data_IF_403339984945
#
_entry.id   IF_403339984945
#
_cell.length_a   1.000
_cell.length_b   1.000
_cell.length_c   1.000
_cell.angle_alpha   90.00
_cell.angle_beta   90.00
_cell.angle_gamma   90.00
#
_symmetry.space_group_name_H-M   'P 1'
#
loop_
_entity.id
_entity.type
_entity.pdbx_description
1 polymer ?
#
# COMPACT_ATOMS: atom_id res chain seq x y z
N UNK A 1 62.67 -33.93 9.91
CA UNK A 1 62.06 -34.93 9.28
C UNK A 1 60.61 -34.99 9.08
N UNK A 2 59.95 -35.07 8.19
CA UNK A 2 58.50 -34.97 7.81
C UNK A 2 57.66 -35.60 8.33
N UNK A 3 56.70 -35.43 9.08
CA UNK A 3 55.94 -36.47 9.48
C UNK A 3 54.17 -36.14 8.73
N UNK A 4 53.54 -36.85 8.17
CA UNK A 4 52.59 -36.26 7.26
C UNK A 4 51.21 -36.24 8.22
N UNK A 5 51.09 -34.75 8.57
CA UNK A 5 49.36 -34.48 9.27
C UNK A 5 47.91 -35.13 8.08
N UNK A 6 47.58 -36.09 9.01
CA UNK A 6 46.39 -36.53 8.07
C UNK A 6 45.20 -35.49 8.52
N UNK A 7 45.13 -34.80 7.57
CA UNK A 7 43.79 -34.39 7.16
C UNK A 7 42.18 -35.17 6.87
N UNK A 8 41.57 -35.06 8.55
CA UNK A 8 40.60 -35.78 8.42
C UNK A 8 39.39 -34.93 7.68
N UNK A 9 38.98 -34.86 6.59
CA UNK A 9 37.69 -34.56 5.99
C UNK A 9 36.17 -34.78 7.22
N UNK A 10 36.24 -34.08 8.25
CA UNK A 10 35.05 -34.03 8.59
C UNK A 10 33.96 -33.70 7.43
N UNK A 11 33.47 -34.89 6.55
CA UNK A 11 31.64 -34.20 6.03
C UNK A 11 30.85 -34.29 6.94
N UNK A 12 30.74 -32.99 7.20
CA UNK A 12 29.41 -32.67 7.81
C UNK A 12 27.87 -33.24 7.22
N UNK A 13 27.71 -33.95 7.52
CA UNK A 13 26.68 -34.31 7.02
C UNK A 13 25.54 -33.20 7.42
N UNK A 14 25.27 -32.40 6.86
CA UNK A 14 24.03 -31.42 7.17
C UNK A 14 23.03 -32.45 6.39
N UNK A 15 22.37 -33.14 7.03
CA UNK A 15 20.94 -33.40 7.06
C UNK A 15 19.76 -32.26 7.23
N UNK A 16 19.54 -31.08 5.53
CA UNK A 16 18.87 -30.20 6.11
C UNK A 16 17.78 -31.15 6.38
N UNK A 17 16.95 -31.17 7.39
CA UNK A 17 15.56 -31.73 7.69
C UNK A 17 14.71 -30.44 6.19
N UNK A 18 14.76 -30.66 5.66
CA UNK A 18 13.86 -29.56 4.98
C UNK A 18 11.89 -29.76 5.82
N UNK A 19 12.00 -28.63 6.53
CA UNK A 19 11.02 -28.53 7.27
C UNK A 19 9.40 -28.51 5.92
N UNK A 20 8.67 -28.73 6.87
CA UNK A 20 7.40 -29.88 6.07
C UNK A 20 6.64 -28.69 5.29
N UNK A 21 6.39 -29.59 3.85
CA UNK A 21 5.77 -28.48 2.27
C UNK A 21 4.33 -29.71 2.92
N UNK A 22 2.95 -28.38 3.19
CA UNK A 22 1.88 -28.55 3.32
C UNK A 22 1.23 -28.52 2.42
N UNK A 23 0.31 -29.19 1.74
CA UNK A 23 -0.53 -28.97 0.95
C UNK A 23 -1.85 -28.67 1.43
N UNK A 24 -2.55 -27.32 1.13
CA UNK A 24 -3.69 -27.03 1.63
C UNK A 24 -4.70 -26.30 0.53
N UNK A 25 -6.13 -26.52 0.54
CA UNK A 25 -7.00 -25.80 -0.67
C UNK A 25 -6.88 -24.14 -1.01
N UNK A 26 -7.30 -24.08 -2.17
CA UNK A 26 -6.62 -22.52 -2.05
C UNK A 26 -7.24 -21.55 -1.19
N UNK A 27 -9.13 -22.29 -0.64
CA UNK A 27 -10.21 -21.53 -0.20
C UNK A 27 -9.15 -21.19 1.11
N UNK A 28 -8.22 -21.52 1.88
CA UNK A 28 -7.80 -21.94 2.80
C UNK A 28 -6.84 -20.45 2.90
N UNK A 29 -6.48 -19.69 1.47
CA UNK A 29 -5.69 -18.55 1.47
C UNK A 29 -6.23 -17.21 2.76
N UNK A 30 -6.97 -17.44 3.04
CA UNK A 30 -7.44 -16.26 4.13
C UNK A 30 -6.89 -16.34 5.14
N UNK A 31 -6.36 -17.04 5.73
CA UNK A 31 -5.63 -18.15 6.88
C UNK A 31 -4.11 -17.35 7.20
N UNK A 32 -3.71 -17.29 5.88
CA UNK A 32 -2.33 -16.58 5.63
C UNK A 32 -2.11 -15.05 6.05
N UNK A 33 -3.39 -14.33 5.59
CA UNK A 33 -2.81 -13.07 5.60
C UNK A 33 -4.48 -12.36 5.08
N UNK A 34 -4.68 -11.30 5.43
CA UNK A 34 -5.73 -10.74 4.92
C UNK A 34 -6.40 -9.94 3.55
N UNK A 35 -5.44 -9.37 2.58
CA UNK A 35 -5.29 -9.19 1.56
C UNK A 35 -3.84 -9.10 1.12
N UNK A 36 -4.00 -9.47 -0.51
CA UNK A 36 -3.03 -9.58 -1.11
C UNK A 36 -2.20 -8.58 -2.00
N UNK A 37 -1.20 -7.98 -1.44
CA UNK A 37 -0.43 -6.96 -1.92
C UNK A 37 0.54 -7.50 -3.14
N UNK A 38 0.65 -7.13 -3.94
CA UNK A 38 1.83 -6.84 -5.18
C UNK A 38 3.25 -5.78 -5.20
N UNK A 39 2.91 -4.73 -4.25
CA UNK A 39 3.90 -3.96 -4.59
C UNK A 39 4.42 -3.27 -3.01
N UNK A 40 3.50 -3.23 -2.42
CA UNK A 40 3.74 -1.85 -1.07
C UNK A 40 4.85 -2.52 -0.10
N UNK A 41 4.79 -4.15 0.21
CA UNK A 41 5.64 -4.95 1.06
C UNK A 41 7.36 -4.94 0.57
N UNK A 42 7.41 -4.72 -1.08
CA UNK A 42 8.55 -4.51 -1.45
C UNK A 42 9.38 -2.97 -1.26
N UNK A 43 9.00 -1.78 -1.20
CA UNK A 43 9.36 -0.67 -0.64
C UNK A 43 10.19 -1.13 0.64
N UNK A 44 9.52 -1.07 1.37
CA UNK A 44 10.32 -1.46 2.83
C UNK A 44 11.31 -2.43 3.31
N UNK A 45 11.09 -3.73 2.40
CA UNK A 45 11.95 -4.72 2.41
C UNK A 45 13.64 -4.74 1.60
N UNK A 46 13.55 -3.63 0.26
CA UNK A 46 14.33 -3.60 -0.87
C UNK A 46 14.77 -2.23 -0.96
N UNK A 47 13.80 -0.82 -0.97
CA UNK A 47 14.66 0.35 -1.55
C UNK A 47 14.38 1.59 -0.22
N UNK A 48 14.14 1.23 0.76
CA UNK A 48 14.14 2.26 1.70
C UNK A 48 15.91 2.07 2.44
N UNK A 49 16.47 3.17 2.42
CA UNK A 49 17.62 3.82 3.35
C UNK A 49 16.84 4.10 4.71
N UNK A 50 17.85 2.86 5.76
CA UNK A 50 17.83 3.41 7.41
C UNK A 50 16.81 4.13 8.30
N UNK A 51 17.13 5.59 7.80
CA UNK A 51 16.44 6.64 8.12
C UNK A 51 15.49 7.06 7.69
N UNK A 52 14.75 6.44 6.62
CA UNK A 52 13.75 6.65 5.84
C UNK A 52 12.26 6.18 6.64
N UNK A 53 11.03 7.00 6.66
CA UNK A 53 9.93 6.17 7.25
C UNK A 53 9.40 5.62 6.10
N UNK A 54 8.45 5.11 6.50
CA UNK A 54 7.33 4.39 5.43
C UNK A 54 6.06 4.17 6.06
N UNK A 55 4.96 4.90 5.24
CA UNK A 55 3.34 4.59 5.54
C UNK A 55 2.76 3.93 3.89
N UNK A 56 2.09 2.82 4.65
CA UNK A 56 1.12 2.55 3.68
C UNK A 56 -0.19 2.71 4.08
N UNK A 57 -0.90 2.99 3.16
CA UNK A 57 -2.38 2.46 3.22
C UNK A 57 -3.00 1.62 1.94
N UNK A 58 -3.64 0.60 2.06
CA UNK A 58 -4.21 0.00 1.11
C UNK A 58 -5.54 -0.57 0.98
N UNK A 59 -6.13 0.28 0.19
CA UNK A 59 -7.32 -0.23 -0.40
C UNK A 59 -7.68 -1.44 -0.77
N UNK A 60 -9.16 -2.03 0.02
CA UNK A 60 -9.48 -2.94 -0.99
C UNK A 60 -10.15 -2.98 -2.30
N UNK A 61 -9.75 -3.36 -3.53
CA UNK A 61 -10.56 -3.39 -4.49
C UNK A 61 -11.68 -4.64 -4.63
N UNK A 62 -11.29 -6.07 -4.84
CA UNK A 62 -11.80 -6.80 -5.11
C UNK A 62 -11.81 -7.63 -4.14
N UNK A 63 -13.09 -8.58 -3.92
CA UNK A 63 -13.21 -9.84 -2.94
C UNK A 63 -12.91 -11.67 -4.16
N UNK A 64 -12.10 -11.66 -4.53
CA UNK A 64 -12.43 -12.76 -5.47
C UNK A 64 -12.90 -14.34 -4.97
N UNK A 65 -12.51 -14.38 -3.36
CA UNK A 65 -13.30 -15.82 -2.91
C UNK A 65 -14.70 -15.19 -2.49
N UNK A 66 -15.09 -13.61 -1.90
CA UNK A 66 -16.71 -14.09 -1.63
C UNK A 66 -17.40 -13.44 -2.53
N UNK A 67 -16.97 -12.69 -3.76
CA UNK A 67 -17.88 -12.39 -4.98
C UNK A 67 -17.64 -13.09 -6.14
N UNK A 68 -16.40 -13.68 -6.19
CA UNK A 68 -16.45 -14.37 -7.62
C UNK A 68 -15.98 -13.45 -8.48
N UNK A 69 -15.76 -12.37 -8.63
CA UNK A 69 -15.54 -10.90 -9.44
C UNK A 69 -13.51 -10.87 -9.16
N UNK A 70 -13.03 -11.62 -9.75
CA UNK A 70 -12.11 -10.80 -9.95
C UNK A 70 -11.32 -9.82 -10.75
N UNK A 71 -10.22 -9.46 -10.19
CA UNK A 71 -9.45 -8.38 -11.32
C UNK A 71 -9.39 -8.42 -12.35
N UNK A 72 -9.59 -9.34 -13.02
CA UNK A 72 -9.45 -9.43 -14.75
C UNK A 72 -10.95 -9.09 -15.04
N UNK A 73 -11.96 -9.09 -14.32
CA UNK A 73 -13.15 -8.85 -14.65
C UNK A 73 -13.80 -7.55 -14.38
N UNK A 74 -12.79 -7.10 -13.52
CA UNK A 74 -12.92 -5.40 -13.17
C UNK A 74 -12.74 -4.28 -14.50
N UNK A 75 -10.76 -4.72 -14.50
CA UNK A 75 -9.95 -4.66 -15.59
C UNK A 75 -10.91 -4.38 -17.03
N UNK A 76 -10.95 -6.25 -17.58
CA UNK A 76 -11.60 -5.63 -18.85
C UNK A 76 -13.01 -5.21 -18.98
N UNK A 77 -13.56 -4.44 -18.16
CA UNK A 77 -14.86 -3.65 -18.41
C UNK A 77 -14.79 -2.40 -18.26
N UNK A 78 -13.24 -1.94 -17.60
CA UNK A 78 -13.49 -0.48 -17.23
C UNK A 78 -13.12 0.58 -18.35
N UNK A 79 -14.43 1.28 -18.25
CA UNK A 79 -14.33 2.48 -19.47
C UNK A 79 -13.71 3.73 -18.84
N UNK A 80 -13.52 3.64 -17.35
CA UNK A 80 -12.31 4.68 -16.37
C UNK A 80 -11.01 5.28 -16.32
N UNK A 81 -10.86 6.04 -16.23
CA UNK A 81 -9.64 5.86 -16.15
C UNK A 81 -8.68 5.56 -15.08
N UNK A 82 -9.58 5.91 -13.46
CA UNK A 82 -9.15 4.75 -12.23
C UNK A 82 -10.10 3.79 -12.26
N UNK A 83 -9.66 1.99 -12.02
CA UNK A 83 -10.30 1.68 -11.76
C UNK A 83 -11.28 1.27 -10.93
N UNK A 84 -11.22 2.06 -9.75
CA UNK A 84 -11.60 1.78 -8.46
C UNK A 84 -13.13 2.94 -8.86
N UNK A 85 -13.73 3.31 -9.96
CA UNK A 85 -14.97 3.82 -10.43
C UNK A 85 -15.83 3.29 -11.30
N UNK A 86 -15.09 1.77 -11.64
CA UNK A 86 -16.22 1.25 -12.02
C UNK A 86 -16.56 -0.09 -10.93
N UNK A 87 -16.40 0.10 -9.86
CA UNK A 87 -16.55 -0.47 -8.83
C UNK A 87 -17.58 0.30 -8.11
N UNK A 88 -19.26 -0.13 -7.78
CA UNK A 88 -19.95 0.67 -7.29
C UNK A 88 -20.42 0.63 -5.86
N UNK A 89 -19.69 -0.07 -4.78
CA UNK A 89 -19.16 -0.32 -4.10
C UNK A 89 -17.89 0.44 -3.45
N UNK A 90 -17.11 0.67 -4.32
CA UNK A 90 -15.90 1.33 -3.78
C UNK A 90 -16.27 2.71 -3.54
N UNK A 91 -16.14 3.37 -1.88
CA UNK A 91 -16.67 4.80 -1.76
C UNK A 91 -15.36 5.88 -2.44
N UNK A 92 -14.97 6.16 -3.25
CA UNK A 92 -14.09 6.96 -4.05
C UNK A 92 -13.72 8.20 -3.08
N UNK A 93 -15.19 8.85 -2.41
CA UNK A 93 -14.68 9.93 -1.55
C UNK A 93 -14.20 9.95 -0.18
N UNK A 94 -14.63 8.54 0.24
CA UNK A 94 -13.87 7.88 1.56
C UNK A 94 -12.31 7.26 1.40
N UNK A 95 -11.79 6.85 0.34
CA UNK A 95 -10.80 6.70 0.03
C UNK A 95 -10.02 8.17 0.08
N UNK A 96 -10.49 9.44 -0.49
CA UNK A 96 -10.12 10.49 -0.91
C UNK A 96 -9.76 11.15 -0.01
N UNK A 97 -10.56 10.90 0.95
CA UNK A 97 -10.53 11.70 2.51
C UNK A 97 -9.33 11.23 3.25
N UNK A 98 -9.46 9.72 3.47
CA UNK A 98 -8.44 8.98 3.82
C UNK A 98 -6.70 9.78 2.89
N UNK A 99 -6.58 9.29 1.91
CA UNK A 99 -5.26 9.86 1.33
C UNK A 99 -5.61 11.30 1.64
N UNK A 100 -5.96 12.21 1.41
CA UNK A 100 -5.88 13.68 2.03
C UNK A 100 -5.53 14.11 3.85
N UNK A 101 -6.18 13.03 4.64
CA UNK A 101 -5.82 13.22 5.62
C UNK A 101 -4.27 13.10 6.33
N UNK A 102 -3.95 11.91 5.37
CA UNK A 102 -2.70 11.31 5.80
C UNK A 102 -1.53 11.85 5.32
N UNK A 103 -1.67 12.78 4.08
CA UNK A 103 -0.30 13.80 3.51
C UNK A 103 -0.85 15.26 4.10
N UNK A 104 -2.05 15.55 4.16
CA UNK A 104 -2.17 16.52 5.26
C UNK A 104 -1.02 16.39 6.84
N UNK A 105 -1.38 15.41 7.51
CA UNK A 105 -0.59 14.95 8.64
C UNK A 105 1.32 15.58 8.55
N UNK A 106 1.39 14.80 7.49
CA UNK A 106 2.70 14.48 7.13
C UNK A 106 3.54 16.12 6.56
N UNK A 107 2.40 16.94 5.40
CA UNK A 107 2.88 18.19 5.50
C UNK A 107 3.21 18.81 6.52
N UNK A 108 1.56 18.95 6.89
CA UNK A 108 2.02 20.06 8.76
C UNK A 108 2.99 19.72 9.43
N UNK A 109 3.29 18.11 9.73
CA UNK A 109 3.92 18.27 11.01
C UNK A 109 5.55 17.75 10.63
N UNK A 110 5.64 17.64 9.58
CA UNK A 110 6.83 17.05 9.04
C UNK A 110 8.53 17.34 9.89
N UNK A 111 8.13 18.62 9.82
CA UNK A 111 9.87 19.25 10.42
C UNK A 111 10.01 18.20 12.29
N UNK A 112 8.68 18.15 13.05
CA UNK A 112 8.50 17.78 14.10
C UNK A 112 8.65 16.31 13.61
N UNK A 113 8.22 15.44 12.75
CA UNK A 113 8.23 14.03 13.00
C UNK A 113 9.12 13.67 12.31
N UNK A 114 10.39 14.50 11.46
CA UNK A 114 11.86 14.26 10.97
C UNK A 114 12.74 15.09 11.82
N UNK A 115 12.50 15.53 12.51
CA UNK A 115 13.39 16.48 13.56
C UNK A 115 14.37 17.49 12.83
N UNK A 116 13.71 17.70 12.29
CA UNK A 116 14.10 19.08 11.26
C UNK A 116 14.15 20.35 11.24
N UNK A 117 15.45 20.91 11.10
CA UNK A 117 15.55 22.75 11.79
C UNK A 117 14.49 23.38 10.75
N UNK A 118 14.56 25.06 10.97
CA UNK A 118 13.38 25.52 10.52
C UNK A 118 13.70 26.23 8.94
N UNK A 119 14.97 25.90 8.56
CA UNK A 119 15.74 26.04 7.70
C UNK A 119 16.26 24.70 6.82
N UNK A 120 15.61 23.81 7.13
CA UNK A 120 16.00 22.72 6.18
C UNK A 120 14.58 22.34 5.58
N UNK A 121 14.32 21.66 4.62
CA UNK A 121 13.12 21.14 3.74
C UNK A 121 12.92 19.23 3.76
N UNK A 122 12.00 18.81 4.53
CA UNK A 122 11.21 18.06 4.38
C UNK A 122 11.06 17.19 2.82
N UNK A 123 11.45 16.37 2.67
CA UNK A 123 10.99 15.37 1.39
C UNK A 123 10.25 14.13 1.57
N UNK A 124 9.02 14.48 0.60
CA UNK A 124 8.19 13.16 0.94
C UNK A 124 7.64 12.58 -0.76
N UNK A 125 8.08 11.42 -0.09
CA UNK A 125 7.35 10.84 -1.87
C UNK A 125 5.86 10.02 -1.53
N UNK A 126 5.10 10.70 -2.50
CA UNK A 126 3.49 9.56 -2.56
C UNK A 126 3.48 8.47 -3.61
N UNK A 127 3.29 7.78 -3.09
CA UNK A 127 3.77 6.38 -4.54
C UNK A 127 2.37 5.87 -4.69
N UNK A 128 2.04 6.34 -5.97
CA UNK A 128 0.52 5.30 -6.13
C UNK A 128 1.57 4.46 -7.46
N UNK A 129 0.70 3.02 -5.95
CA UNK A 129 1.67 1.34 -6.93
C UNK A 129 0.38 1.01 -8.05
N UNK A 130 0.35 1.90 -9.43
CA UNK A 130 -0.01 1.37 -10.44
C UNK A 130 0.83 1.91 -11.67
N UNK A 131 0.55 1.25 -12.41
CA UNK A 131 1.35 1.23 -14.10
C UNK A 131 0.65 1.93 -14.82
N UNK A 132 -0.76 1.22 -15.43
CA UNK A 132 -2.11 1.96 -16.37
C UNK A 132 -2.45 2.99 -15.76
N UNK A 133 -3.14 3.34 -14.81
CA UNK A 133 -3.70 4.26 -13.97
C UNK A 133 -2.91 5.31 -13.38
N UNK A 134 -2.00 4.89 -13.29
CA UNK A 134 -0.94 5.91 -12.54
C UNK A 134 -1.28 7.43 -12.91
N UNK A 135 -0.95 7.69 -14.46
CA UNK A 135 -1.28 9.07 -14.72
C UNK A 135 -2.57 9.70 -14.20
N UNK A 136 -3.26 8.69 -14.20
CA UNK A 136 -4.58 9.72 -13.89
C UNK A 136 -4.39 9.75 -11.72
N UNK A 137 -3.86 8.59 -11.26
CA UNK A 137 -3.85 8.72 -9.48
C UNK A 137 -3.27 10.05 -9.16
N UNK A 138 -1.85 10.32 -9.98
CA UNK A 138 -1.13 11.66 -9.97
C UNK A 138 -1.72 12.53 -10.02
N UNK A 139 -2.63 12.97 -10.90
CA UNK A 139 -3.80 13.62 -11.54
C UNK A 139 -4.73 13.78 -9.75
N UNK A 140 -5.13 12.81 -9.72
CA UNK A 140 -5.96 13.02 -8.79
C UNK A 140 -5.17 13.26 -7.13
N UNK A 141 -4.51 13.23 -6.78
CA UNK A 141 -3.58 13.14 -5.68
C UNK A 141 -3.43 14.41 -5.78
N UNK A 142 -3.21 15.35 -6.84
CA UNK A 142 -2.51 16.72 -7.04
C UNK A 142 -4.22 17.93 -7.03
N UNK A 143 -5.51 17.14 -7.72
CA UNK A 143 -6.37 17.69 -6.78
C UNK A 143 -6.84 17.56 -5.34
N UNK A 144 -6.60 16.44 -5.11
CA UNK A 144 -6.84 16.65 -3.56
C UNK A 144 -6.05 17.44 -2.76
N UNK A 145 -4.20 17.42 -3.11
CA UNK A 145 -3.74 18.66 -2.32
C UNK A 145 -4.29 20.04 -2.40
N UNK A 146 -4.39 20.07 -3.78
CA UNK A 146 -5.46 21.97 -3.82
C UNK A 146 -6.40 22.25 -3.63
N UNK A 147 -7.33 21.11 -3.20
CA UNK A 147 -8.69 20.91 -2.39
C UNK A 147 -8.33 20.85 -0.89
N UNK A 148 -7.30 20.86 -0.25
CA UNK A 148 -7.05 20.70 1.11
C UNK A 148 -5.94 22.00 1.53
N UNK A 149 -5.62 22.97 0.22
CA UNK A 149 -5.57 24.04 0.53
C UNK A 149 -3.81 24.31 0.31
N UNK A 150 -3.31 23.07 -0.39
CA UNK A 150 -1.87 23.11 -0.89
C UNK A 150 -1.66 23.13 -2.25
N UNK A 151 -1.80 24.29 -2.55
CA UNK A 151 -1.45 24.59 -4.17
C UNK A 151 -0.26 24.37 -4.60
N UNK A 152 -0.70 23.13 -6.02
CA UNK A 152 0.44 22.55 -6.81
C UNK A 152 0.55 22.96 -8.07
N UNK A 153 -0.01 24.23 -8.27
CA UNK A 153 0.18 25.00 -9.70
C UNK A 153 1.56 24.89 -10.22
N UNK A 154 2.63 25.50 -9.78
CA UNK A 154 3.72 26.32 -9.78
C UNK A 154 5.03 25.06 -10.25
N UNK A 155 4.90 23.65 -10.42
CA UNK A 155 5.76 22.85 -10.79
C UNK A 155 5.67 21.85 -12.13
N UNK A 156 6.38 21.40 -12.47
CA UNK A 156 6.07 20.28 -13.72
C UNK A 156 6.13 19.01 -12.77
N UNK A 157 5.70 17.98 -13.81
CA UNK A 157 6.37 16.46 -13.58
C UNK A 157 5.72 15.77 -11.94
N UNK A 158 4.53 17.30 -11.26
CA UNK A 158 3.89 16.44 -10.61
C UNK A 158 4.35 16.56 -8.74
N UNK A 159 5.75 17.40 -9.12
CA UNK A 159 6.11 17.82 -7.58
C UNK A 159 4.65 18.98 -7.02
N UNK A 160 5.20 19.36 -6.19
CA UNK A 160 4.71 20.34 -5.08
C UNK A 160 5.48 20.95 -4.18
N UNK A 161 5.81 22.20 -4.06
CA UNK A 161 6.37 22.91 -2.72
C UNK A 161 5.87 23.64 -2.21
N UNK A 162 5.51 23.20 -0.48
CA UNK A 162 4.87 23.88 0.64
C UNK A 162 5.93 24.87 1.08
N UNK A 163 6.32 26.07 0.56
CA UNK A 163 7.20 27.32 1.13
C UNK A 163 6.61 27.60 2.58
N UNK A 164 5.40 27.39 2.99
CA UNK A 164 4.95 28.12 4.37
C UNK A 164 5.64 26.98 5.59
N UNK A 165 5.51 25.09 5.13
CA UNK A 165 5.57 24.39 5.50
C UNK A 165 6.73 23.53 5.62
N UNK A 166 8.00 24.43 4.70
CA UNK A 166 9.56 23.98 4.07
C UNK A 166 9.45 22.88 3.89
N UNK A 167 8.33 22.23 2.75
CA UNK A 167 8.18 20.36 2.44
C UNK A 167 7.81 20.05 1.13
N UNK A 168 8.88 20.31 0.17
CA UNK A 168 8.60 19.41 -1.19
C UNK A 168 8.02 17.76 -0.91
N UNK A 169 7.16 17.88 -1.93
CA UNK A 169 5.99 16.37 -2.25
C UNK A 169 6.42 15.88 -3.49
N UNK A 170 6.18 14.75 -3.85
CA UNK A 170 6.92 14.26 -5.01
C UNK A 170 5.70 13.21 -5.21
N UNK A 171 4.76 13.43 -6.45
CA UNK A 171 3.71 12.22 -6.80
C UNK A 171 4.35 11.57 -7.44
N UNK A 172 4.40 9.93 -7.06
CA UNK A 172 4.94 9.44 -8.44
C UNK A 172 4.01 8.28 -8.58
N UNK A 173 4.31 7.73 -9.37
CA UNK A 173 3.56 6.24 -9.90
C UNK A 173 4.11 5.06 -10.71
N UNK A 174 3.95 3.79 -10.65
CA UNK A 174 4.98 2.65 -11.44
C UNK A 174 5.12 2.11 -9.89
N UNK A 175 5.47 0.77 -10.50
CA UNK A 175 6.16 -0.59 -9.82
C UNK A 175 6.96 -0.84 -9.59
N UNK A 176 7.90 -0.22 -10.24
CA UNK A 176 9.42 -0.18 -10.26
C UNK A 176 10.24 1.47 -9.96
N UNK A 177 9.80 1.40 -8.51
CA UNK A 177 10.20 2.49 -7.67
C UNK A 177 12.02 2.52 -8.00
N UNK A 178 12.44 3.79 -8.38
CA UNK A 178 13.88 4.10 -7.82
C UNK A 178 14.03 4.57 -6.73
N UNK A 179 15.34 4.30 -6.43
CA UNK A 179 15.69 4.41 -4.87
C UNK A 179 15.46 5.55 -4.20
N UNK A 180 14.87 5.65 -3.20
CA UNK A 180 14.34 7.27 -2.21
C UNK A 180 15.21 7.98 -1.94
N UNK A 181 16.65 8.41 -2.74
CA UNK A 181 17.70 8.54 -1.99
C UNK A 181 16.92 10.11 -1.65
N UNK A 182 17.36 10.44 -0.22
CA UNK A 182 17.44 11.91 0.30
C UNK A 182 15.93 12.05 0.84
N UNK A 183 14.79 11.55 0.81
CA UNK A 183 13.82 11.09 0.73
C UNK A 183 13.74 10.91 2.13
N UNK A 184 12.51 11.92 3.23
CA UNK A 184 12.41 11.35 4.88
C UNK A 184 11.47 10.55 5.18
N UNK A 185 10.28 10.53 3.79
CA UNK A 185 9.26 9.63 3.89
C UNK A 185 8.83 9.59 2.86
N UNK A 186 8.12 8.57 2.98
CA UNK A 186 7.96 7.69 1.46
C UNK A 186 6.20 7.45 1.99
N UNK A 187 5.28 7.32 1.32
CA UNK A 187 3.83 7.37 1.36
C UNK A 187 3.51 6.94 0.38
N UNK A 188 3.11 5.24 0.82
CA UNK A 188 2.82 4.16 -0.35
C UNK A 188 1.18 4.33 -0.14
N UNK A 189 0.59 4.76 -1.68
CA UNK A 189 -1.15 4.25 -2.39
C UNK A 189 -1.18 3.14 -2.93
N UNK A 190 -1.65 1.76 -2.06
CA UNK A 190 -1.72 0.71 -2.57
C UNK A 190 -3.07 0.37 -2.72
N UNK A 191 -3.38 -0.63 -3.64
CA UNK A 191 -4.15 -1.29 -3.85
C UNK A 191 -4.33 -2.88 -3.88
N UNK A 192 -5.02 -3.62 -2.86
CA UNK A 192 -5.14 -5.25 -2.71
C UNK A 192 -5.98 -6.02 -3.12
N UNK A 193 -6.20 -6.92 -3.19
CA UNK A 193 -7.34 -8.15 -3.54
C UNK A 193 -7.81 -8.42 -2.10
N UNK A 194 -8.86 -8.21 -1.11
CA UNK A 194 -9.30 -8.46 -0.37
C UNK A 194 -9.64 -10.52 -0.01
N UNK A 195 -8.88 -10.46 1.25
CA UNK A 195 -9.14 -12.37 1.27
C UNK A 195 -9.76 -12.28 2.72
N UNK A 196 -9.84 -11.43 3.59
CA UNK A 196 -10.55 -11.55 4.63
C UNK A 196 -12.36 -11.30 4.16
N UNK A 197 -13.26 -11.79 5.15
CA UNK A 197 -15.00 -11.79 4.41
C UNK A 197 -15.57 -10.67 4.84
N UNK A 198 -14.84 -9.98 6.01
CA UNK A 198 -15.26 -8.50 6.62
C UNK A 198 -14.53 -7.16 5.97
N UNK A 199 -13.83 -7.46 4.79
CA UNK A 199 -13.31 -6.10 4.28
C UNK A 199 -13.59 -5.84 2.35
N UNK A 200 -14.63 -5.46 3.00
CA UNK A 200 -15.29 -5.08 1.59
C UNK A 200 -14.77 -4.17 0.37
N UNK A 201 -15.39 -3.90 -0.68
CA UNK A 201 -14.38 -2.92 -1.68
C UNK A 201 -13.97 -1.67 -0.88
N UNK A 202 -13.00 -0.75 -0.89
CA UNK A 202 -13.30 0.48 -0.34
C UNK A 202 -12.60 0.41 1.41
N UNK A 203 -12.56 -0.81 1.59
CA UNK A 203 -11.89 -0.99 2.79
C UNK A 203 -10.43 -0.40 3.49
N UNK A 204 -9.74 0.10 4.36
CA UNK A 204 -9.14 0.79 4.71
C UNK A 204 -7.76 0.17 5.35
N UNK A 205 -6.95 -0.72 5.09
CA UNK A 205 -6.31 -1.87 5.45
C UNK A 205 -4.59 -0.94 5.69
N UNK A 206 -4.40 -1.51 6.87
CA UNK A 206 -2.63 -0.42 7.36
C UNK A 206 -1.65 -1.74 7.68
N UNK A 207 -1.23 -2.13 6.36
CA UNK A 207 -0.38 -3.22 6.58
C UNK A 207 0.96 -3.24 7.13
N UNK A 208 1.16 -4.27 7.70
CA UNK A 208 2.01 -3.81 9.26
C UNK A 208 3.33 -5.33 9.09
N UNK A 209 2.99 -6.80 8.60
CA UNK A 209 3.52 -7.50 8.40
C UNK A 209 2.63 -8.01 6.99
N UNK A 210 4.16 -9.01 6.72
CA UNK A 210 3.99 -9.11 5.07
C UNK A 210 4.34 -11.27 5.12
N UNK A 211 3.46 -11.73 4.58
CA UNK A 211 3.97 -13.23 3.74
C UNK A 211 4.04 -13.37 2.75
N UNK A 212 5.02 -13.64 2.43
CA UNK A 212 5.57 -14.02 0.72
C UNK A 212 4.56 -14.75 -0.03
N UNK A 213 3.98 -14.79 -0.87
CA UNK A 213 3.41 -16.02 -1.67
C UNK A 213 3.58 -15.78 -3.20
N UNK A 214 4.47 -16.55 -3.97
CA UNK A 214 5.05 -17.19 -4.82
C UNK A 214 3.25 -17.43 -5.73
N UNK A 215 3.07 -16.55 -6.63
CA UNK A 215 1.97 -17.25 -7.44
C UNK A 215 2.48 -17.73 -8.70
N UNK A 216 3.83 -18.12 -9.23
CA UNK A 216 3.89 -19.01 -10.14
C UNK A 216 4.07 -20.58 -9.72
N UNK A 217 4.48 -20.53 -8.39
CA UNK A 217 4.64 -21.97 -7.82
C UNK A 217 3.26 -22.20 -6.69
N UNK A 218 2.58 -21.38 -6.09
CA UNK A 218 1.48 -21.45 -5.30
C UNK A 218 2.14 -21.63 -4.61
N UNK A 219 2.87 -21.00 -3.96
CA UNK A 219 3.91 -21.05 -2.90
C UNK A 219 3.95 -20.20 -1.42
N UNK A 220 3.49 -20.61 -0.32
CA UNK A 220 3.50 -19.65 0.91
C UNK A 220 4.38 -20.32 1.70
N UNK A 221 5.29 -18.64 1.41
CA UNK A 221 6.69 -19.44 2.58
C UNK A 221 6.41 -18.16 3.89
N UNK A 222 5.41 -19.53 5.00
CA UNK A 222 5.63 -18.71 6.22
C UNK A 222 6.93 -18.25 7.29
N UNK A 223 7.96 -19.27 6.96
CA UNK A 223 9.17 -18.89 7.42
C UNK A 223 9.65 -17.65 7.09
N UNK A 224 9.43 -17.44 5.98
CA UNK A 224 9.58 -15.69 5.45
C UNK A 224 8.92 -14.32 5.85
N UNK A 225 8.23 -14.63 6.57
CA UNK A 225 6.99 -13.59 7.52
C UNK A 225 8.00 -12.54 7.65
N UNK A 226 7.96 -11.68 7.71
CA UNK A 226 8.80 -10.24 8.31
C UNK A 226 7.53 -9.48 8.67
N UNK A 227 7.79 -8.13 9.69
CA UNK A 227 7.59 -7.25 10.53
C UNK A 227 8.31 -5.69 9.16
N UNK A 228 7.09 -5.30 8.95
CA UNK A 228 7.58 -3.51 8.93
C UNK A 228 7.19 -2.82 9.33
N UNK A 229 7.65 -2.16 9.85
CA UNK A 229 6.72 -0.41 10.47
C UNK A 229 6.01 -0.11 9.48
N UNK A 230 4.82 0.76 9.94
CA UNK A 230 3.87 1.57 9.25
C UNK A 230 3.52 2.93 10.11
N UNK A 231 4.32 4.11 9.44
CA UNK A 231 4.08 5.13 10.31
C UNK A 231 2.92 5.89 10.51
N UNK A 232 1.87 5.68 9.42
CA UNK A 232 0.70 6.10 9.44
C UNK A 232 -0.16 5.16 10.63
N UNK A 233 -0.08 3.96 10.91
CA UNK A 233 -0.22 3.11 12.15
C UNK A 233 0.14 3.62 13.25
N UNK A 234 1.06 4.16 13.33
CA UNK A 234 1.19 5.13 14.85
C UNK A 234 1.20 6.46 14.92
N UNK A 235 0.99 6.73 13.82
CA UNK A 235 0.37 8.41 13.98
C UNK A 235 -1.04 8.45 13.58
N UNK A 236 -1.84 7.74 13.57
CA UNK A 236 -3.48 7.44 13.56
C UNK A 236 -4.13 8.55 14.15
N UNK A 237 -4.06 8.59 15.03
CA UNK A 237 -4.72 9.41 16.30
C UNK A 237 -4.56 10.71 15.79
N UNK A 238 -3.04 11.46 14.91
CA UNK A 238 -2.68 12.79 14.59
C UNK A 238 -3.02 12.89 13.32
N UNK A 239 -2.96 11.66 12.25
CA UNK A 239 -3.99 11.78 11.64
C UNK A 239 -5.34 12.37 11.46
N UNK A 240 -6.23 11.50 12.49
CA UNK A 240 -7.66 11.92 12.42
C UNK A 240 -7.88 13.09 13.24
N UNK A 241 -7.08 13.62 13.81
CA UNK A 241 -7.47 14.97 14.34
C UNK A 241 -7.46 16.22 13.47
N UNK A 242 -6.45 15.91 12.38
CA UNK A 242 -6.86 16.67 11.26
C UNK A 242 -8.10 17.08 10.99
N UNK A 243 -9.26 16.31 10.88
CA UNK A 243 -10.50 15.82 10.16
C UNK A 243 -11.28 17.08 11.11
N UNK A 244 -11.10 18.47 10.33
CA UNK A 244 -12.37 19.67 10.60
C UNK A 244 -13.68 19.28 9.81
N UNK A 245 -14.72 20.23 9.83
CA UNK A 245 -15.98 20.25 8.90
C UNK A 245 -15.47 20.54 7.43
N UNK A 246 -14.46 21.46 7.69
CA UNK A 246 -14.02 22.81 6.36
C UNK A 246 -13.71 21.40 5.42
N UNK A 247 -12.67 20.75 5.53
CA UNK A 247 -11.78 19.51 4.83
C UNK A 247 -12.89 18.61 4.32
N UNK A 248 -14.12 18.29 5.37
CA UNK A 248 -14.81 16.65 5.10
C UNK A 248 -15.86 18.07 3.92
N UNK A 249 -16.28 19.11 4.21
CA UNK A 249 -16.95 19.57 2.80
C UNK A 249 -16.23 19.68 1.64
N UNK A 250 -14.96 20.40 1.76
CA UNK A 250 -14.26 20.58 0.30
C UNK A 250 -14.27 19.49 -0.31
N UNK A 251 -13.93 17.85 0.55
CA UNK A 251 -13.76 16.53 -0.01
C UNK A 251 -15.34 16.10 -0.65
N UNK A 252 -16.56 16.51 -0.28
CA UNK A 252 -17.52 16.20 -0.58
C UNK A 252 -18.04 16.95 -1.73
N UNK A 253 -17.79 18.15 -1.87
CA UNK A 253 -18.20 18.89 -3.07
C UNK A 253 -16.53 19.23 -3.65
N UNK A 254 -16.08 19.05 -3.87
CA UNK A 254 -14.95 19.49 -4.56
C UNK A 254 -14.35 17.86 -4.95
N UNK A 255 -14.33 16.58 -4.82
CA UNK A 255 -14.11 15.62 -5.27
C UNK A 255 -15.56 15.09 -6.40
N UNK A 256 -15.17 14.73 -7.37
CA UNK A 256 -16.19 14.36 -8.27
C UNK A 256 -15.84 12.68 -9.07
N UNK A 257 -16.81 11.70 -8.62
CA UNK A 257 -16.05 10.37 -9.66
C UNK A 257 -16.76 10.30 -11.12
N UNK A 258 -15.76 10.11 -11.52
CA UNK A 258 -15.96 9.64 -13.46
C UNK A 258 -17.04 8.86 -13.62
N UNK A 259 -17.96 8.21 -12.74
CA UNK A 259 -18.59 7.12 -12.58
C UNK A 259 -20.19 8.04 -12.09
N UNK A 260 -21.19 8.51 -13.13
CA UNK A 260 -22.11 9.11 -12.63
C UNK A 260 -22.80 8.82 -11.60
N UNK A 261 -22.82 7.13 -11.76
CA UNK A 261 -23.36 6.21 -10.44
C UNK A 261 -22.74 6.56 -9.26
N UNK A 262 -21.71 7.19 -9.12
CA UNK A 262 -21.56 7.49 -7.44
C UNK A 262 -21.38 8.73 -7.52
N UNK A 263 -22.14 9.50 -8.21
CA UNK A 263 -22.42 11.15 -7.69
C UNK A 263 -22.99 11.64 -6.09
N UNK A 264 -23.68 10.41 -5.66
CA UNK A 264 -24.48 10.88 -4.66
C UNK A 264 -23.91 9.96 -3.45
N UNK A 265 -22.97 9.34 -3.46
CA UNK A 265 -21.64 8.70 -2.57
C UNK A 265 -21.22 10.12 -1.51
N UNK A 266 -21.74 10.11 -0.14
CA UNK A 266 -21.20 10.88 0.87
C UNK A 266 -20.26 10.36 1.26
N UNK A 267 -19.23 11.17 2.07
CA UNK A 267 -17.91 10.83 3.03
C UNK A 267 -18.30 11.87 4.39
N UNK A 268 -18.27 10.91 4.99
CA UNK A 268 -18.54 11.15 6.89
C UNK A 268 -17.25 11.40 7.68
N UNK A 269 -16.62 11.85 8.75
CA UNK A 269 -15.28 11.63 9.38
C UNK A 269 -15.19 10.16 9.61
N UNK A 270 -13.74 9.81 9.50
CA UNK A 270 -13.08 8.81 9.44
C UNK A 270 -13.04 8.85 11.30
N UNK A 271 -13.19 7.36 11.59
CA UNK A 271 -12.60 6.95 13.01
C UNK A 271 -11.10 6.23 12.74
N UNK A 272 -10.66 6.01 13.98
CA UNK A 272 -9.88 4.62 13.91
C UNK A 272 -10.50 3.32 13.50
N UNK A 273 -11.38 3.09 13.88
CA UNK A 273 -12.33 1.95 13.38
C UNK A 273 -12.61 1.57 11.79
N UNK A 274 -12.32 2.85 10.99
CA UNK A 274 -12.41 2.43 9.65
C UNK A 274 -10.53 2.06 9.13
N UNK A 275 -9.80 1.78 10.11
CA UNK A 275 -8.46 1.68 9.66
C UNK A 275 -8.29 0.07 9.90
N UNK A 276 -7.64 -0.58 9.40
CA UNK A 276 -7.55 -2.32 9.91
C UNK A 276 -6.02 -2.72 9.85
N UNK A 277 -5.56 -2.87 11.23
CA UNK A 277 -4.15 -3.20 10.81
C UNK A 277 -3.98 -4.47 10.12
N UNK A 278 -3.48 -5.16 9.22
CA UNK A 278 -3.24 -5.70 8.66
C UNK A 278 -1.92 -6.32 8.54
N UNK A 279 -1.90 -8.13 8.36
CA UNK A 279 -1.41 -9.12 8.13
C UNK A 279 -1.80 -9.01 6.38
N UNK A 280 -1.01 -9.09 6.02
CA UNK A 280 -0.32 -9.22 3.86
C UNK A 280 0.11 -10.34 3.55
N UNK A 281 -0.30 -10.63 2.23
CA UNK A 281 0.21 -11.67 1.32
C UNK A 281 1.16 -10.98 0.65
N UNK A 282 2.47 -11.06 0.31
CA UNK A 282 3.20 -10.04 -1.00
C UNK A 282 3.14 -11.02 -2.21
N UNK A 283 2.56 -10.48 -2.92
CA UNK A 283 2.41 -11.49 -3.92
C UNK A 283 3.51 -10.98 -5.39
N UNK A 284 3.87 -11.94 -6.77
CA UNK A 284 5.04 -11.63 -7.22
C UNK A 284 4.06 -11.13 -8.55
N UNK A 285 2.98 -10.79 -8.66
CA UNK A 285 2.08 -10.48 -10.23
C UNK A 285 0.77 -10.48 -9.40
N UNK A 286 -0.43 -10.11 -10.58
CA UNK A 286 -1.30 -10.09 -10.77
C UNK A 286 -2.37 -11.54 -10.23
N UNK A 287 -3.41 -11.64 -9.12
CA UNK A 287 -3.78 -12.62 -8.59
C UNK A 287 -5.06 -12.47 -9.10
N UNK A 288 -5.23 -14.15 -9.68
CA UNK A 288 -6.96 -14.35 -9.95
C UNK A 288 -6.68 -15.36 -9.54
N UNK A 289 -7.92 -15.90 -8.90
CA UNK A 289 -7.79 -17.62 -8.07
C UNK A 289 -7.55 -18.87 -9.07
N UNK A 290 -9.37 -18.33 -10.55
CA UNK A 290 -8.88 -18.83 -11.65
C UNK A 290 -7.46 -19.17 -12.43
N UNK A 291 -6.55 -18.81 -12.04
CA UNK A 291 -5.26 -18.86 -12.86
C UNK A 291 -4.59 -19.88 -12.27
N UNK A 292 -4.99 -19.82 -10.48
CA UNK A 292 -3.92 -20.95 -9.86
C UNK A 292 -4.28 -22.66 -9.41
N UNK A 293 -3.77 -23.09 -8.95
CA UNK A 293 -3.78 -24.52 -8.80
C UNK A 293 -4.90 -24.68 -7.76
N UNK A 294 -5.68 -25.42 -7.73
CA UNK A 294 -6.99 -26.03 -6.52
C UNK A 294 -6.04 -26.13 -5.14
N UNK A 295 -5.01 -26.48 -4.62
CA UNK A 295 -4.02 -26.73 -3.82
C UNK A 295 -2.75 -25.94 -3.65
N UNK A 296 -2.39 -24.96 -2.41
CA UNK A 296 -1.53 -24.58 -2.66
C UNK A 296 -0.11 -25.24 -1.92
N UNK A 297 0.86 -24.95 -1.48
CA UNK A 297 2.05 -25.49 -0.52
C UNK A 297 2.00 -24.47 0.36
N UNK A 298 2.31 -24.81 1.44
CA UNK A 298 2.80 -23.82 2.45
C UNK A 298 4.14 -24.05 3.06
N UNK A 299 4.83 -23.95 3.20
CA UNK A 299 6.34 -24.25 3.65
C UNK A 299 6.82 -23.43 4.81
N UNK A 300 6.67 -23.76 5.81
CA UNK A 300 7.06 -23.62 7.27
C UNK A 300 8.53 -23.53 7.82
#
# INVERSE_FOLDING_TARGET
>A
MRIPTIATCLALHITACWSGVVYEPLDTLPRYGAALNIEGGRIPQQLLCPDQQWGNICFVLDQPFQTGIEHKDLTAKSRFALKEANILEFNERRAALASALIIKYYVTYAHQIFDLAANESARIVVQAHRNSTGPAHVRQLRSLLDLIGYDCSDLPNGNCYFAEQQVEVDLRYGVEPQTYEGVHLVLSISAVAGLHPDWESGSLLLAHTFTPFDLSTATISTDLKYEVRNCILEDLEGILQLQDEALIQSIREGYSSSNEAKAGEQVERLDSSDFHPAEQLQVNGLFNPSWLPENLAVVD
#
